data_IF_018062185671
#
_entry.id   IF_018062185671
#
_cell.length_a   1.000
_cell.length_b   1.000
_cell.length_c   1.000
_cell.angle_alpha   90.00
_cell.angle_beta   90.00
_cell.angle_gamma   90.00
#
_symmetry.space_group_name_H-M   'P 1'
#
loop_
_entity.id
_entity.type
_entity.pdbx_description
1 polymer ?
#
# COMPACT_ATOMS: atom_id res chain seq x y z
N UNK A 1 -10.72 -10.52 5.96
CA UNK A 1 -9.76 -9.38 6.04
C UNK A 1 -10.17 -8.59 7.18
N UNK A 2 -9.43 -7.79 7.09
CA UNK A 2 -9.48 -7.21 9.12
C UNK A 2 -11.18 -5.86 9.45
N UNK A 3 -11.89 -6.20 8.17
CA UNK A 3 -12.90 -5.02 8.07
C UNK A 3 -12.69 -3.60 8.41
N UNK A 4 -11.73 -2.90 8.16
CA UNK A 4 -11.15 -1.85 8.46
C UNK A 4 -12.24 -0.55 7.57
N UNK A 5 -12.61 -0.11 8.20
CA UNK A 5 -12.38 1.41 8.44
C UNK A 5 -11.45 1.89 7.38
N UNK A 6 -11.40 3.00 6.29
CA UNK A 6 -10.12 3.37 5.91
C UNK A 6 -9.36 4.52 6.58
N UNK A 7 -9.82 4.86 7.79
CA UNK A 7 -9.10 5.72 8.40
C UNK A 7 -8.16 4.46 9.57
N UNK A 8 -8.96 3.63 10.03
CA UNK A 8 -7.99 2.53 10.38
C UNK A 8 -6.79 1.84 9.81
N UNK A 9 -7.22 1.33 8.33
CA UNK A 9 -6.44 0.82 7.71
C UNK A 9 -5.38 2.25 7.42
N UNK A 10 -5.87 3.45 7.34
CA UNK A 10 -4.24 4.47 7.26
C UNK A 10 -3.73 4.73 8.00
N UNK A 11 -4.47 4.73 9.41
CA UNK A 11 -3.32 4.22 10.47
C UNK A 11 -2.54 3.97 10.97
N UNK A 12 -3.06 2.19 10.31
CA UNK A 12 -2.35 1.39 10.55
C UNK A 12 -0.97 0.74 9.70
N UNK A 13 -1.35 1.82 7.81
CA UNK A 13 -0.31 1.41 7.22
C UNK A 13 0.59 2.85 7.43
N UNK A 14 0.59 3.58 8.61
CA UNK A 14 1.23 4.93 8.42
C UNK A 14 1.28 6.12 7.29
N UNK A 15 -0.31 5.88 6.70
CA UNK A 15 -0.71 7.22 5.97
C UNK A 15 -2.13 7.58 5.93
N UNK A 16 -2.20 8.62 5.32
CA UNK A 16 -3.46 8.65 4.96
C UNK A 16 -4.61 8.61 4.63
N UNK A 17 -5.48 8.87 4.80
CA UNK A 17 -6.89 8.20 4.54
C UNK A 17 -6.93 8.34 3.09
N UNK A 18 -6.95 9.90 2.54
CA UNK A 18 -7.12 9.87 1.24
C UNK A 18 -6.12 8.70 0.35
N UNK A 19 -4.50 8.77 0.61
CA UNK A 19 -4.42 8.03 0.50
C UNK A 19 -4.70 6.67 0.20
N UNK A 20 -5.10 6.03 1.53
CA UNK A 20 -5.70 4.35 1.35
C UNK A 20 -6.53 4.50 0.04
N UNK A 21 -7.78 5.71 0.32
CA UNK A 21 -8.99 5.88 -1.19
C UNK A 21 -8.02 5.72 -2.57
N UNK A 22 -7.51 6.40 -2.73
CA UNK A 22 -6.42 6.35 -4.14
C UNK A 22 -5.86 4.80 -4.69
N UNK A 23 -5.67 4.10 -3.18
CA UNK A 23 -4.73 2.80 -3.47
C UNK A 23 -5.91 2.31 -4.04
N UNK A 24 -7.01 2.03 -3.02
CA UNK A 24 -8.10 1.16 -3.15
C UNK A 24 -8.71 1.25 -4.65
N UNK A 25 -8.80 2.82 -5.34
CA UNK A 25 -9.13 3.11 -6.04
C UNK A 25 -8.26 2.63 -7.21
N UNK A 26 -7.46 2.21 -7.37
CA UNK A 26 -6.54 1.33 -7.88
C UNK A 26 -5.52 2.71 -8.87
N UNK A 27 -5.36 3.77 -8.19
CA UNK A 27 -4.81 4.74 -8.37
C UNK A 27 -3.29 4.92 -8.29
N UNK A 28 -2.55 3.45 -8.51
CA UNK A 28 -1.12 3.17 -8.35
C UNK A 28 -0.14 4.31 -8.70
N UNK A 29 -0.23 4.64 -9.78
CA UNK A 29 0.53 5.69 -10.42
C UNK A 29 0.95 7.01 -9.87
N UNK A 30 0.19 7.15 -8.41
CA UNK A 30 0.82 7.87 -7.50
C UNK A 30 1.33 7.77 -6.69
N UNK A 31 1.76 6.29 -6.76
CA UNK A 31 2.69 5.92 -5.65
C UNK A 31 4.12 5.41 -5.90
N UNK A 32 5.00 5.84 -5.58
CA UNK A 32 6.50 5.34 -5.20
C UNK A 32 6.75 4.03 -5.01
N UNK A 33 7.39 2.80 -5.80
CA UNK A 33 7.53 2.05 -5.63
C UNK A 33 7.83 1.65 -3.85
N UNK A 34 8.42 2.37 -3.38
CA UNK A 34 9.21 2.24 -1.76
C UNK A 34 7.63 2.41 -1.13
N UNK A 35 6.65 3.20 -1.84
CA UNK A 35 5.19 3.54 -0.75
C UNK A 35 4.32 2.00 -1.01
N UNK A 36 4.71 1.89 -1.86
CA UNK A 36 3.28 0.54 -2.00
C UNK A 36 4.27 -1.11 -0.93
N UNK A 37 5.51 -0.62 -1.06
CA UNK A 37 6.39 -1.47 0.06
C UNK A 37 6.30 -1.63 1.01
N UNK A 38 6.07 -0.27 1.65
CA UNK A 38 5.97 0.36 3.04
C UNK A 38 4.34 0.07 3.53
N UNK A 39 3.47 0.15 2.52
CA UNK A 39 1.85 -0.61 2.40
C UNK A 39 1.98 -2.04 2.54
N UNK A 40 2.43 -2.32 1.98
CA UNK A 40 2.55 -4.02 1.85
C UNK A 40 3.20 -4.53 3.06
N UNK A 41 4.39 -4.03 3.27
CA UNK A 41 4.72 -4.58 4.81
C UNK A 41 4.00 -4.25 5.97
N UNK A 42 3.48 -3.10 5.91
CA UNK A 42 2.56 -3.13 7.36
C UNK A 42 1.73 -3.95 7.02
N UNK A 43 0.93 -3.76 6.10
CA UNK A 43 0.17 -5.25 6.37
C UNK A 43 0.45 -6.81 6.40
N UNK A 44 2.17 -7.05 6.79
CA UNK A 44 2.81 -8.07 6.93
C UNK A 44 2.57 -8.83 6.11
N UNK A 45 2.84 -8.26 5.06
CA UNK A 45 3.18 -9.05 3.35
C UNK A 45 4.12 -8.98 2.80
N UNK A 46 4.92 -10.14 2.73
CA UNK A 46 6.26 -10.36 2.17
C UNK A 46 6.38 -9.50 0.54
N UNK A 47 6.74 -9.22 0.43
CA UNK A 47 7.47 -8.21 -0.81
C UNK A 47 8.25 -9.13 -1.90
N UNK A 48 8.16 -9.33 -2.87
CA UNK A 48 9.17 -9.78 -3.94
C UNK A 48 9.40 -9.06 -5.35
N UNK A 49 10.86 -8.64 -5.42
CA UNK A 49 11.62 -8.04 -6.33
C UNK A 49 11.99 -9.04 -7.40
N UNK A 50 11.03 -8.87 -8.69
CA UNK A 50 11.84 -9.94 -9.87
C UNK A 50 12.70 -8.58 -10.62
N UNK A 51 14.15 -9.38 -11.11
CA UNK A 51 14.26 -8.40 -12.27
C UNK A 51 15.36 -9.46 -13.16
N UNK A 52 14.54 -9.18 -14.98
CA UNK A 52 14.62 -9.71 -15.63
C UNK A 52 16.09 -8.94 -16.35
N UNK A 53 16.67 -9.81 -17.06
CA UNK A 53 17.83 -9.62 -17.80
C UNK A 53 17.21 -8.70 -18.92
N UNK A 54 18.39 -7.51 -19.19
CA UNK A 54 18.16 -6.76 -20.47
C UNK A 54 18.23 -7.12 -21.51
#
# INVERSE_FOLDING_TARGET
ANEWKQTEAATYCGVTQPRINDLLRGRVSRFSLDALVNIATSLGRRVHIKLDAA
#
